data_IF_477043997854
#
_entry.id   IF_477043997854
#
_cell.length_a   1.000
_cell.length_b   1.000
_cell.length_c   1.000
_cell.angle_alpha   90.00
_cell.angle_beta   90.00
_cell.angle_gamma   90.00
#
_symmetry.space_group_name_H-M   'P 1'
#
loop_
_entity.id
_entity.type
_entity.pdbx_description
1 polymer ?
#
# COMPACT_ATOMS: atom_id res chain seq x y z
N UNK A 1 -0.82 43.18 17.66
CA UNK A 1 -1.48 43.47 16.67
C UNK A 1 -1.88 42.60 15.28
N UNK A 2 -2.70 41.18 16.15
CA UNK A 2 -2.50 40.29 15.17
C UNK A 2 -3.87 40.09 14.45
N UNK A 3 -3.57 41.01 13.01
CA UNK A 3 -4.93 40.42 12.37
C UNK A 3 -5.49 39.26 12.33
N UNK A 4 -7.48 39.63 12.43
CA UNK A 4 -8.15 38.41 12.31
C UNK A 4 -7.59 37.58 10.50
N UNK A 5 -6.60 37.00 10.04
CA UNK A 5 -6.92 36.23 8.91
C UNK A 5 -8.27 35.44 8.86
N UNK A 6 -8.99 36.20 8.14
CA UNK A 6 -10.35 36.01 7.72
C UNK A 6 -10.31 34.52 7.70
N UNK A 7 -10.84 33.49 8.33
CA UNK A 7 -11.11 32.09 8.53
C UNK A 7 -11.06 31.30 7.23
N UNK A 8 -11.56 32.06 5.93
CA UNK A 8 -11.77 31.92 4.78
C UNK A 8 -10.86 31.68 3.81
N UNK A 9 -9.43 32.66 4.05
CA UNK A 9 -8.77 32.52 3.52
C UNK A 9 -7.56 31.47 4.10
N UNK A 10 -7.70 30.81 5.48
CA UNK A 10 -7.04 30.09 5.40
C UNK A 10 -7.55 28.32 5.06
N UNK A 11 -8.83 28.52 4.56
CA UNK A 11 -9.42 27.06 3.62
C UNK A 11 -9.31 27.02 2.46
N UNK A 12 -9.52 28.50 2.25
CA UNK A 12 -9.76 28.41 0.46
C UNK A 12 -8.48 29.43 -0.22
N UNK A 13 -8.31 29.26 -1.44
CA UNK A 13 -7.59 30.15 -2.18
C UNK A 13 -8.58 31.47 -2.82
N UNK A 14 -7.83 32.62 -3.40
CA UNK A 14 -8.47 33.23 -4.03
C UNK A 14 -9.71 33.04 -4.98
N UNK A 15 -9.40 31.63 -5.63
CA UNK A 15 -10.06 31.28 -6.18
C UNK A 15 -11.86 30.19 -6.13
N UNK A 16 -11.47 30.20 -4.78
CA UNK A 16 -12.72 29.78 -4.19
C UNK A 16 -12.70 27.95 -3.98
N UNK A 17 -11.23 27.41 -4.55
CA UNK A 17 -10.67 26.32 -4.29
C UNK A 17 -10.24 25.63 -2.83
N UNK A 18 -10.71 24.82 -2.67
CA UNK A 18 -9.93 24.62 -1.29
C UNK A 18 -8.22 24.20 -1.85
N UNK A 19 -7.31 24.90 -0.36
CA UNK A 19 -5.76 24.83 -0.38
C UNK A 19 -5.18 23.50 -0.41
N UNK A 20 -4.07 23.05 -0.97
CA UNK A 20 -3.59 21.82 -1.23
C UNK A 20 -3.65 21.20 -0.14
N UNK A 21 -3.05 21.95 1.08
CA UNK A 21 -2.54 21.17 2.11
C UNK A 21 -4.06 20.68 3.19
N UNK A 22 -5.01 21.22 2.54
CA UNK A 22 -6.52 20.88 3.50
C UNK A 22 -6.76 19.85 2.47
N UNK A 23 -6.88 19.56 1.06
CA UNK A 23 -7.14 18.78 -0.04
C UNK A 23 -6.27 17.07 0.71
N UNK A 24 -5.15 17.62 1.43
CA UNK A 24 -3.74 16.54 1.24
C UNK A 24 -4.69 15.85 2.80
N UNK A 25 -5.09 16.91 3.31
CA UNK A 25 -5.87 16.37 5.16
C UNK A 25 -6.87 15.48 4.75
N UNK A 26 -7.76 16.04 3.90
CA UNK A 26 -9.16 15.07 4.15
C UNK A 26 -8.59 14.01 3.09
N UNK A 27 -7.80 14.01 2.38
CA UNK A 27 -7.20 12.73 1.57
C UNK A 27 -6.50 11.75 2.80
N UNK A 28 -5.79 12.07 3.67
CA UNK A 28 -5.22 11.18 4.85
C UNK A 28 -5.82 10.67 5.46
N UNK A 29 -6.88 11.83 6.26
CA UNK A 29 -8.07 11.02 7.26
C UNK A 29 -9.08 10.20 6.91
N UNK A 30 -9.62 10.98 5.11
CA UNK A 30 -10.42 9.79 4.24
C UNK A 30 -9.67 8.47 4.11
N UNK A 31 -8.49 8.59 3.89
CA UNK A 31 -7.86 7.15 3.23
C UNK A 31 -7.74 6.46 4.88
N UNK A 32 -7.27 6.68 5.96
CA UNK A 32 -7.16 6.16 7.57
C UNK A 32 -8.52 5.67 7.68
N UNK A 33 -9.43 6.41 7.67
CA UNK A 33 -10.83 5.65 7.82
C UNK A 33 -11.64 4.74 6.93
N UNK A 34 -10.93 4.73 5.68
CA UNK A 34 -11.68 3.63 5.21
C UNK A 34 -10.28 2.55 5.01
N UNK A 35 -9.60 2.64 5.27
CA UNK A 35 -8.46 1.79 5.48
C UNK A 35 -8.90 0.68 6.49
N UNK A 36 -9.25 1.36 7.59
CA UNK A 36 -9.67 0.83 8.68
C UNK A 36 -11.01 0.26 9.15
N UNK A 37 -11.42 1.00 8.18
CA UNK A 37 -13.32 0.26 8.25
C UNK A 37 -13.00 -1.06 7.05
N UNK A 38 -12.47 -0.57 5.81
CA UNK A 38 -11.86 -1.89 5.28
C UNK A 38 -11.22 -2.93 5.45
N UNK A 39 -10.02 -3.35 6.71
CA UNK A 39 -9.73 -4.21 7.25
C UNK A 39 -10.85 -4.75 8.05
N UNK A 40 -11.43 -4.15 9.21
CA UNK A 40 -12.67 -4.52 10.03
C UNK A 40 -13.53 -5.35 9.25
N UNK A 41 -14.00 -5.05 8.23
CA UNK A 41 -15.18 -5.19 7.65
C UNK A 41 -14.76 -6.51 6.62
N UNK A 42 -13.58 -6.49 6.08
CA UNK A 42 -12.79 -7.85 5.58
C UNK A 42 -12.50 -8.83 6.13
N UNK A 43 -11.76 -8.80 7.14
CA UNK A 43 -11.57 -9.48 8.11
C UNK A 43 -12.75 -10.45 9.30
N UNK A 44 -13.81 -9.37 9.23
CA UNK A 44 -14.57 -9.65 10.27
C UNK A 44 -15.76 -10.44 9.37
N UNK A 45 -16.19 -10.41 8.16
CA UNK A 45 -16.40 -10.72 6.85
C UNK A 45 -15.97 -12.26 6.16
N UNK A 46 -14.39 -12.38 6.76
CA UNK A 46 -13.86 -13.50 6.77
C UNK A 46 -14.04 -14.63 7.43
N UNK A 47 -14.14 -13.97 8.88
CA UNK A 47 -14.49 -14.86 10.19
C UNK A 47 -16.33 -15.38 9.91
N UNK A 48 -16.87 -14.59 9.52
CA UNK A 48 -18.40 -15.07 8.99
C UNK A 48 -18.61 -16.22 8.42
N UNK A 49 -17.88 -16.43 6.85
CA UNK A 49 -17.85 -17.09 6.12
C UNK A 49 -17.07 -17.89 6.55
N UNK A 50 -15.91 -17.91 7.09
CA UNK A 50 -15.20 -19.63 7.57
C UNK A 50 -15.92 -19.89 9.19
N UNK A 51 -16.64 -19.28 9.71
CA UNK A 51 -17.46 -19.68 11.02
C UNK A 51 -15.83 -19.98 12.08
N UNK A 52 -15.46 -19.18 11.91
CA UNK A 52 -13.76 -19.10 12.90
C UNK A 52 -14.15 -17.26 13.25
N UNK A 53 -13.60 -17.46 14.92
CA UNK A 53 -13.30 -16.52 16.00
C UNK A 53 -12.65 -15.25 14.93
N UNK A 54 -12.34 -14.27 15.16
CA UNK A 54 -11.76 -13.00 14.69
C UNK A 54 -9.96 -13.32 14.82
N UNK A 55 -10.52 -13.37 16.64
CA UNK A 55 -9.09 -13.28 17.19
C UNK A 55 -7.98 -14.58 16.70
N UNK A 56 -8.65 -16.03 16.23
CA UNK A 56 -7.75 -16.87 15.43
C UNK A 56 -7.49 -16.56 14.32
N UNK A 57 -8.21 -15.54 13.22
CA UNK A 57 -7.97 -15.55 11.94
C UNK A 57 -7.12 -14.38 12.06
N UNK A 58 -6.84 -13.70 12.96
CA UNK A 58 -5.82 -12.35 13.77
C UNK A 58 -4.25 -13.17 13.65
N UNK A 59 -4.28 -14.07 14.07
CA UNK A 59 -3.20 -14.65 13.97
C UNK A 59 -2.61 -16.05 12.88
N UNK A 60 -3.78 -15.77 11.53
CA UNK A 60 -3.49 -16.31 10.42
C UNK A 60 -2.70 -15.44 9.24
N UNK A 61 -1.53 -15.97 8.44
CA UNK A 61 -1.07 -14.83 7.41
C UNK A 61 -1.82 -14.51 6.73
N UNK A 62 -3.19 -14.85 6.54
CA UNK A 62 -4.97 -14.35 5.75
C UNK A 62 -4.48 -12.79 5.96
N UNK A 63 -4.37 -12.38 7.96
CA UNK A 63 -4.19 -11.20 8.34
C UNK A 63 -3.42 -10.05 7.20
N UNK A 64 -2.11 -10.64 6.94
CA UNK A 64 -1.42 -9.87 5.99
C UNK A 64 -1.76 -9.25 4.75
N UNK A 65 -2.51 -10.32 3.87
CA UNK A 65 -3.05 -10.46 2.95
C UNK A 65 -4.28 -9.93 2.52
N UNK A 66 -5.14 -9.78 3.59
CA UNK A 66 -6.46 -9.09 3.83
C UNK A 66 -6.30 -7.43 3.90
N UNK A 67 -5.30 -7.03 5.07
CA UNK A 67 -4.50 -5.97 5.53
C UNK A 67 -3.91 -5.56 4.51
N UNK A 68 -3.18 -5.98 3.41
CA UNK A 68 -2.49 -4.82 2.31
C UNK A 68 -3.90 -4.79 1.46
N UNK A 69 -4.67 -5.64 1.23
CA UNK A 69 -5.93 -5.87 0.26
C UNK A 69 -6.51 -4.28 0.66
N UNK A 70 -6.70 -4.25 1.73
CA UNK A 70 -7.82 -3.03 2.72
C UNK A 70 -7.09 -1.88 2.31
N UNK A 71 -5.36 -1.29 2.43
CA UNK A 71 -5.10 -0.55 2.01
C UNK A 71 -4.70 -0.27 0.36
N UNK A 72 -4.57 -0.98 -0.33
CA UNK A 72 -4.85 -1.35 -1.87
C UNK A 72 -6.51 -0.94 -2.38
N UNK A 73 -7.94 -1.34 -1.66
CA UNK A 73 -8.66 -1.21 -1.99
C UNK A 73 -9.23 0.36 -1.21
N UNK A 74 -8.60 0.93 -0.61
CA UNK A 74 -9.11 2.30 0.37
C UNK A 74 -7.96 3.19 -0.61
N UNK A 75 -6.78 2.90 -0.92
CA UNK A 75 -6.07 3.62 -2.01
C UNK A 75 -6.38 3.97 -3.28
N UNK A 76 -6.88 2.85 -3.65
CA UNK A 76 -8.10 3.38 -4.80
C UNK A 76 -9.43 4.02 -4.74
N UNK A 77 -10.20 3.47 -3.56
CA UNK A 77 -11.42 4.43 -3.54
C UNK A 77 -11.16 5.95 -2.84
N UNK A 78 -10.20 6.44 -2.25
CA UNK A 78 -10.46 7.55 -1.97
C UNK A 78 -9.17 8.29 -2.82
N UNK A 79 -8.02 8.03 -3.53
CA UNK A 79 -7.62 8.26 -4.64
C UNK A 79 -8.53 8.75 -5.53
N UNK A 80 -9.19 7.51 -6.20
CA UNK A 80 -9.81 7.87 -7.24
C UNK A 80 -11.50 8.97 -6.50
N UNK A 81 -11.50 8.75 -5.24
CA UNK A 81 -12.80 10.26 -4.91
C UNK A 81 -12.16 11.41 -4.70
N UNK A 82 -10.93 11.48 -4.28
CA UNK A 82 -10.33 13.05 -3.91
C UNK A 82 -10.09 12.98 -5.25
N UNK A 83 -9.48 12.40 -6.29
CA UNK A 83 -9.06 13.12 -7.29
C UNK A 83 -10.22 13.31 -8.63
N UNK A 84 -11.31 12.28 -8.93
CA UNK A 84 -12.41 12.78 -8.98
C UNK A 84 -13.14 14.14 -8.55
N UNK A 85 -13.41 14.39 -7.49
CA UNK A 85 -13.66 16.02 -6.45
C UNK A 85 -13.37 16.42 -6.85
N UNK A 86 -12.11 16.94 -6.80
CA UNK A 86 -10.98 17.75 -6.33
C UNK A 86 -10.45 18.26 -7.63
N UNK A 87 -10.25 17.16 -8.65
CA UNK A 87 -9.53 17.50 -9.76
C UNK A 87 -9.90 16.63 -10.95
N UNK A 88 -11.56 16.59 -11.05
CA UNK A 88 -11.88 15.70 -11.95
C UNK A 88 -11.20 14.96 -13.09
N UNK A 89 -9.98 14.40 -12.46
CA UNK A 89 -9.26 13.26 -13.17
C UNK A 89 -9.79 11.30 -13.74
N UNK A 90 -9.43 11.29 -14.16
CA UNK A 90 -9.92 9.68 -14.33
C UNK A 90 -9.16 8.86 -13.66
N UNK A 91 -10.02 7.74 -13.71
CA UNK A 91 -9.22 6.59 -12.47
C UNK A 91 -8.03 6.41 -13.26
N UNK A 92 -7.77 6.49 -14.92
CA UNK A 92 -6.35 6.06 -14.94
C UNK A 92 -5.38 6.81 -14.86
N UNK A 93 -5.62 8.18 -14.01
CA UNK A 93 -4.57 8.72 -13.63
C UNK A 93 -3.81 8.15 -12.43
N UNK A 94 -4.46 7.15 -11.39
CA UNK A 94 -3.99 6.43 -10.59
C UNK A 94 -3.16 5.51 -10.40
N UNK A 95 -1.77 5.16 -11.87
CA UNK A 95 -0.98 4.38 -12.34
C UNK A 95 -1.69 3.44 -13.06
N UNK A 96 -3.03 3.20 -12.69
CA UNK A 96 -3.58 2.43 -14.03
C UNK A 96 -3.50 1.98 -15.15
N UNK A 97 -2.68 2.21 -15.86
CA UNK A 97 -2.34 2.25 -16.96
C UNK A 97 -0.67 1.52 -16.94
N UNK A 98 -1.29 0.37 -18.39
CA UNK A 98 -0.06 -0.78 -18.75
C UNK A 98 0.40 -0.08 -19.51
N UNK A 99 2.00 0.32 -19.70
CA UNK A 99 2.41 1.18 -20.61
C UNK A 99 3.38 -0.15 -21.30
N UNK A 100 3.73 0.38 -22.72
CA UNK A 100 4.60 -0.62 -23.56
C UNK A 100 5.84 -0.58 -23.05
N UNK A 101 6.35 -1.44 -22.23
CA UNK A 101 7.62 -1.97 -21.55
C UNK A 101 7.65 -2.09 -20.26
N UNK A 102 6.71 -2.49 -19.65
CA UNK A 102 6.34 -3.02 -18.15
C UNK A 102 7.40 -4.05 -18.01
N UNK A 103 7.38 -4.98 -18.66
CA UNK A 103 7.68 -6.15 -18.52
C UNK A 103 9.27 -6.55 -17.99
N UNK A 104 9.77 -4.95 -19.13
CA UNK A 104 11.30 -4.84 -19.01
C UNK A 104 11.61 -3.98 -17.77
N UNK A 105 10.69 -3.23 -17.82
CA UNK A 105 10.86 -2.59 -16.20
C UNK A 105 10.79 -3.79 -14.92
N UNK A 106 9.85 -4.04 -15.16
CA UNK A 106 9.77 -5.65 -14.01
C UNK A 106 11.23 -6.04 -14.10
N UNK A 107 11.76 -6.56 -15.39
CA UNK A 107 12.93 -7.50 -15.66
C UNK A 107 14.13 -6.81 -14.63
N UNK A 108 14.41 -5.34 -15.17
CA UNK A 108 15.42 -4.85 -14.26
C UNK A 108 15.47 -4.20 -12.76
N UNK A 109 14.05 -3.71 -12.79
CA UNK A 109 13.60 -3.50 -11.00
C UNK A 109 14.37 -4.58 -10.11
N UNK A 110 13.75 -5.87 -11.13
CA UNK A 110 13.45 -7.51 -9.87
C UNK A 110 15.50 -7.49 -9.96
N UNK A 111 16.39 -7.96 -11.14
CA UNK A 111 17.49 -7.94 -10.99
C UNK A 111 18.14 -6.78 -10.53
N UNK A 112 17.97 -5.34 -10.34
CA UNK A 112 18.48 -4.76 -9.35
C UNK A 112 17.93 -4.44 -7.96
N UNK A 113 17.15 -5.12 -7.67
CA UNK A 113 16.46 -6.01 -6.36
C UNK A 113 17.39 -6.87 -5.84
N UNK A 114 17.50 -7.87 -6.65
CA UNK A 114 18.13 -8.96 -6.33
C UNK A 114 19.79 -8.83 -6.09
N UNK A 115 20.16 -8.03 -6.61
CA UNK A 115 21.30 -7.66 -6.85
C UNK A 115 22.10 -7.09 -5.39
N UNK A 116 20.94 -6.10 -4.90
CA UNK A 116 21.50 -4.85 -3.99
C UNK A 116 21.30 -6.15 -2.72
N UNK A 117 19.81 -6.62 -2.84
CA UNK A 117 19.93 -7.96 -1.96
C UNK A 117 21.26 -9.19 -1.61
N UNK A 118 21.45 -9.49 -2.48
CA UNK A 118 22.79 -10.00 -2.74
C UNK A 118 24.00 -9.04 -2.04
N UNK A 119 23.95 -8.61 -2.40
CA UNK A 119 25.60 -7.47 -2.14
C UNK A 119 25.24 -7.17 -0.80
N UNK A 120 24.38 -6.66 -0.29
CA UNK A 120 23.85 -6.57 1.07
C UNK A 120 23.78 -8.26 2.44
N UNK A 121 23.23 -9.38 1.09
CA UNK A 121 23.83 -10.75 2.49
C UNK A 121 25.55 -11.24 1.91
N UNK A 122 26.27 -10.54 0.90
CA UNK A 122 27.42 -10.88 0.77
C UNK A 122 28.62 -9.93 2.15
N UNK A 123 27.86 -8.71 2.05
CA UNK A 123 28.99 -8.08 2.72
C UNK A 123 28.46 -8.61 4.78
N UNK A 124 27.07 -9.01 4.81
CA UNK A 124 26.70 -9.65 6.63
C UNK A 124 27.42 -10.98 6.14
N UNK A 125 28.11 -11.51 5.38
CA UNK A 125 28.52 -12.89 5.72
C UNK A 125 30.29 -12.87 5.93
N UNK A 126 30.90 -11.70 5.14
CA UNK A 126 32.00 -11.09 5.26
C UNK A 126 32.09 -10.58 6.50
N UNK A 127 31.36 -9.92 7.39
CA UNK A 127 31.80 -9.05 8.39
C UNK A 127 31.17 -10.47 9.71
N UNK A 128 31.35 -11.23 9.08
CA UNK A 128 30.58 -12.44 10.04
C UNK A 128 29.68 -12.26 11.06
N UNK A 129 28.53 -11.47 10.62
CA UNK A 129 26.97 -11.29 11.58
C UNK A 129 25.94 -12.18 10.97
N UNK A 130 26.61 -13.16 9.80
CA UNK A 130 25.27 -13.81 9.82
C UNK A 130 25.56 -15.02 9.18
N UNK A 131 25.38 -16.07 10.01
CA UNK A 131 25.87 -17.30 9.62
C UNK A 131 24.58 -18.05 8.34
N UNK A 132 24.69 -18.43 7.40
CA UNK A 132 23.48 -19.23 6.67
C UNK A 132 24.09 -20.89 6.44
N UNK A 133 22.94 -21.57 7.12
CA UNK A 133 22.76 -22.62 7.09
C UNK A 133 21.83 -23.13 5.99
N UNK A 134 21.55 -24.33 5.52
CA UNK A 134 20.61 -24.73 4.74
C UNK A 134 20.17 -25.74 5.52
N UNK A 135 18.45 -25.03 5.60
CA UNK A 135 17.41 -25.72 6.42
C UNK A 135 16.84 -26.89 6.07
N UNK A 136 16.59 -28.06 6.57
CA UNK A 136 15.53 -28.83 5.65
C UNK A 136 13.93 -28.74 6.24
N UNK A 137 13.76 -27.26 5.38
CA UNK A 137 12.60 -26.74 5.30
C UNK A 137 11.82 -27.68 4.05
N UNK A 138 10.52 -28.04 4.07
CA UNK A 138 10.07 -28.69 2.86
C UNK A 138 10.01 -27.57 1.92
N UNK A 139 10.19 -27.96 0.56
CA UNK A 139 9.72 -27.42 -0.46
C UNK A 139 8.26 -26.73 -0.88
N UNK A 140 7.01 -27.15 0.01
CA UNK A 140 6.17 -26.43 -0.08
C UNK A 140 5.95 -25.25 0.99
N UNK A 141 6.69 -25.68 2.26
CA UNK A 141 6.37 -24.27 2.88
C UNK A 141 7.29 -23.01 2.29
N UNK A 142 8.31 -23.31 1.84
CA UNK A 142 9.20 -22.06 0.96
C UNK A 142 8.47 -21.75 0.12
N UNK A 143 7.74 -22.60 -0.92
CA UNK A 143 6.96 -22.10 -1.42
C UNK A 143 5.54 -21.50 -1.34
N UNK A 144 4.93 -21.57 -0.24
CA UNK A 144 3.55 -21.01 0.55
C UNK A 144 4.46 -19.84 0.66
N UNK A 145 5.52 -19.46 1.23
CA UNK A 145 5.76 -18.06 2.01
C UNK A 145 6.03 -17.31 1.00
N UNK A 146 6.73 -17.86 0.10
CA UNK A 146 7.55 -17.20 -1.38
C UNK A 146 5.60 -16.50 -2.01
N UNK A 147 5.14 -17.66 -2.21
CA UNK A 147 3.61 -17.06 -2.72
C UNK A 147 2.91 -15.86 -2.24
N UNK A 148 2.48 -16.05 -0.72
CA UNK A 148 2.03 -15.05 0.27
C UNK A 148 3.28 -13.54 0.55
N UNK A 149 4.41 -13.68 0.37
CA UNK A 149 5.11 -12.30 0.06
C UNK A 149 4.87 -12.18 -0.83
N UNK A 150 4.88 -12.18 -1.83
CA UNK A 150 4.89 -12.00 -3.46
C UNK A 150 3.19 -11.11 -3.73
N UNK A 151 2.38 -11.80 -3.23
CA UNK A 151 1.07 -11.19 -2.74
C UNK A 151 0.96 -9.75 -2.20
N UNK A 152 1.69 -9.88 -1.05
CA UNK A 152 1.78 -8.84 -0.49
C UNK A 152 2.38 -7.62 -0.56
N UNK A 153 3.51 -7.79 -1.12
CA UNK A 153 4.55 -6.73 -1.61
C UNK A 153 3.73 -6.22 -3.06
N UNK A 154 3.66 -7.20 -3.84
CA UNK A 154 2.31 -6.45 -5.02
C UNK A 154 1.39 -5.91 -4.34
N UNK A 155 0.79 -5.91 -3.51
CA UNK A 155 -0.52 -5.02 -3.08
C UNK A 155 -0.37 -4.19 -2.42
N UNK A 156 0.96 -4.06 -1.69
CA UNK A 156 1.59 -2.87 -1.06
C UNK A 156 2.34 -1.94 -2.06
N UNK A 157 3.47 -2.66 -3.01
CA UNK A 157 3.54 -1.92 -4.04
C UNK A 157 2.50 -0.93 -5.01
N UNK A 158 1.38 -1.64 -5.43
CA UNK A 158 0.35 -1.17 -6.02
C UNK A 158 -0.14 -0.01 -5.36
N UNK A 159 -0.68 -0.41 -3.94
CA UNK A 159 -1.12 0.48 -2.83
C UNK A 159 -0.23 2.19 -2.82
N UNK A 160 0.73 1.77 -2.46
CA UNK A 160 2.07 3.04 -2.61
C UNK A 160 2.15 3.67 -4.08
N UNK A 161 2.03 3.07 -5.14
CA UNK A 161 2.24 4.07 -6.82
C UNK A 161 0.74 4.96 -6.64
N UNK A 162 -0.27 3.71 -6.13
CA UNK A 162 -2.03 4.90 -5.89
C UNK A 162 -1.65 5.85 -4.90
N UNK A 163 -1.18 5.88 -3.70
CA UNK A 163 -1.28 7.12 -2.93
C UNK A 163 -0.26 8.19 -3.08
N UNK A 164 0.72 7.89 -3.45
CA UNK A 164 2.02 8.90 -3.85
C UNK A 164 2.34 9.58 -4.90
N UNK A 165 1.71 8.72 -6.34
CA UNK A 165 1.59 8.99 -7.46
C UNK A 165 0.27 9.29 -7.73
N UNK A 166 -0.30 8.62 -8.06
CA UNK A 166 -2.55 8.77 -8.19
C UNK A 166 -2.98 10.43 -7.51
N UNK A 167 -2.38 10.79 -6.32
CA UNK A 167 -2.67 12.50 -6.10
C UNK A 167 -1.60 12.99 -5.69
#
# INVERSE_FOLDING_TARGET
>A
MLRSMDARKFFFDDKGHLRSAWRLCVFVVAFYICSTLGFILLLGGLGLVLRRPVAELANSDLVFVFGHGSILISAALVGWGCGRLFEGLPFRALGCSLRPGWLKDLGIGSALGAASLMLAALLATATRSVHFSLDQVSAGAIGKTLVVSALVFVFAAAAEEMLFRGY
#
